data_IF_119048461987
#
_entry.id   IF_119048461987
#
_cell.length_a   1.000
_cell.length_b   1.000
_cell.length_c   1.000
_cell.angle_alpha   90.00
_cell.angle_beta   90.00
_cell.angle_gamma   90.00
#
_symmetry.space_group_name_H-M   'P 1'
#
loop_
_entity.id
_entity.type
_entity.pdbx_description
1 polymer ?
#
# COMPACT_ATOMS: atom_id res chain seq x y z
N UNK A 1 11.20 24.71 -0.57
CA UNK A 1 10.05 23.30 0.10
C UNK A 1 9.39 24.12 1.47
N UNK A 2 8.69 23.59 1.67
CA UNK A 2 7.67 23.11 2.36
C UNK A 2 8.05 22.63 3.85
N UNK A 3 7.48 23.18 5.00
CA UNK A 3 7.60 22.70 6.16
C UNK A 3 6.70 22.27 7.11
N UNK A 4 6.61 20.96 7.67
CA UNK A 4 5.65 20.79 8.36
C UNK A 4 6.23 20.42 9.44
N UNK A 5 4.77 20.59 10.80
CA UNK A 5 5.41 19.93 11.79
C UNK A 5 4.42 18.68 12.39
N UNK A 6 4.34 18.00 12.33
CA UNK A 6 3.53 16.85 13.03
C UNK A 6 4.33 16.58 14.59
N UNK A 7 3.21 16.40 15.29
CA UNK A 7 3.24 16.01 16.90
C UNK A 7 2.90 14.21 16.36
N UNK A 8 3.60 13.52 17.41
CA UNK A 8 3.83 11.99 17.19
C UNK A 8 3.46 11.73 18.82
N UNK A 9 3.10 10.90 19.46
CA UNK A 9 3.16 10.24 20.51
C UNK A 9 4.08 8.95 20.45
N UNK A 10 4.64 9.00 21.65
CA UNK A 10 5.61 8.04 21.69
C UNK A 10 6.49 7.03 21.35
N UNK A 11 4.95 6.42 20.94
CA UNK A 11 4.96 4.76 20.16
C UNK A 11 5.18 5.14 18.90
N UNK A 12 4.60 6.10 18.40
CA UNK A 12 4.93 6.78 16.95
C UNK A 12 6.51 6.80 16.60
N UNK A 13 6.86 7.64 17.34
CA UNK A 13 8.23 7.88 17.42
C UNK A 13 9.09 6.85 17.29
N UNK A 14 8.52 6.01 18.39
CA UNK A 14 9.62 5.15 18.18
C UNK A 14 9.53 3.94 16.69
N UNK A 15 8.60 3.97 16.24
CA UNK A 15 8.35 3.34 14.96
C UNK A 15 8.79 3.98 14.04
N UNK A 16 9.14 5.28 13.68
CA UNK A 16 9.98 6.22 12.82
C UNK A 16 11.33 6.00 13.14
N UNK A 17 11.61 5.96 14.05
CA UNK A 17 13.33 5.67 14.44
C UNK A 17 13.64 4.34 13.86
N UNK A 18 12.98 3.43 14.28
CA UNK A 18 13.37 1.99 14.23
C UNK A 18 13.34 1.87 12.50
N UNK A 19 12.43 2.44 11.87
CA UNK A 19 11.92 1.98 10.57
C UNK A 19 13.01 2.90 9.81
N UNK A 20 13.13 4.36 9.76
CA UNK A 20 14.49 4.68 9.21
C UNK A 20 16.01 4.34 9.33
N UNK A 21 16.17 3.72 10.97
CA UNK A 21 17.40 2.90 11.23
C UNK A 21 17.47 1.59 10.12
N UNK A 22 16.54 0.88 10.03
CA UNK A 22 16.22 -0.20 9.09
C UNK A 22 16.60 0.28 7.78
N UNK A 23 15.99 0.98 7.63
CA UNK A 23 16.17 1.33 5.63
C UNK A 23 17.23 2.29 5.68
N UNK A 24 18.28 2.41 6.65
CA UNK A 24 19.17 3.25 6.30
C UNK A 24 19.08 4.57 5.93
N UNK A 25 18.23 4.92 6.47
CA UNK A 25 17.56 6.69 5.73
C UNK A 25 17.68 7.49 6.51
N UNK A 26 17.20 9.13 7.02
CA UNK A 26 16.86 9.62 7.81
C UNK A 26 15.46 9.89 8.29
N UNK A 27 14.99 10.11 9.09
CA UNK A 27 13.58 10.28 9.70
C UNK A 27 12.58 11.21 8.67
N UNK A 28 13.21 12.38 8.43
CA UNK A 28 12.69 13.19 7.42
C UNK A 28 12.05 12.62 6.49
N UNK A 29 13.39 11.93 5.32
CA UNK A 29 13.16 11.28 4.18
C UNK A 29 12.67 10.18 4.20
N UNK A 30 12.30 9.08 5.45
CA UNK A 30 11.51 7.97 5.62
C UNK A 30 10.26 8.50 6.07
N UNK A 31 9.85 9.64 6.64
CA UNK A 31 8.52 10.11 6.43
C UNK A 31 7.87 10.46 5.24
N UNK A 32 8.82 11.36 4.34
CA UNK A 32 8.52 11.37 3.06
C UNK A 32 7.88 10.86 1.98
N UNK A 33 9.07 9.43 2.38
CA UNK A 33 8.91 8.57 1.32
C UNK A 33 7.29 8.09 1.90
N UNK A 34 6.92 7.46 2.99
CA UNK A 34 5.61 6.93 3.29
C UNK A 34 4.65 7.83 3.03
N UNK A 35 4.80 9.35 3.43
CA UNK A 35 3.74 10.17 2.76
C UNK A 35 3.33 10.09 0.97
N UNK A 36 4.12 9.73 0.05
CA UNK A 36 4.37 9.41 -1.34
C UNK A 36 3.85 7.71 -1.48
N UNK A 37 4.12 6.83 -0.66
CA UNK A 37 3.27 5.87 -1.12
C UNK A 37 1.88 5.68 -0.96
N UNK A 38 1.83 6.07 0.43
CA UNK A 38 0.21 6.18 0.49
C UNK A 38 -0.64 7.25 0.22
N UNK A 39 -0.02 8.53 -0.70
CA UNK A 39 -0.96 9.38 -1.02
C UNK A 39 -1.16 8.68 -2.77
N UNK A 40 0.12 8.32 -3.06
CA UNK A 40 -0.38 7.46 -4.72
C UNK A 40 -1.21 6.75 -4.55
N UNK A 41 -2.26 6.96 -5.44
CA UNK A 41 -3.15 5.98 -6.48
C UNK A 41 -2.90 5.38 -6.81
N UNK A 42 -1.70 4.66 -6.97
CA UNK A 42 -1.32 3.52 -7.93
C UNK A 42 -0.74 2.53 -6.83
N UNK A 43 -1.53 1.38 -7.43
CA UNK A 43 -0.71 0.12 -7.21
C UNK A 43 0.24 -0.19 -7.12
N UNK A 44 0.64 -0.96 -5.51
CA UNK A 44 2.21 -1.06 -5.43
C UNK A 44 2.51 -2.11 -6.63
N UNK A 45 4.09 -1.88 -7.22
CA UNK A 45 4.70 -2.06 -8.23
C UNK A 45 4.73 -4.20 -7.80
N UNK A 46 5.08 -4.96 -6.75
CA UNK A 46 4.45 -5.91 -6.44
C UNK A 46 3.40 -6.65 -7.42
N UNK A 47 2.13 -6.11 -6.60
CA UNK A 47 1.09 -6.68 -7.12
C UNK A 47 1.07 -6.20 -8.89
N UNK A 48 1.49 -5.29 -8.94
CA UNK A 48 2.04 -5.15 -10.88
C UNK A 48 2.66 -6.16 -11.22
N UNK A 49 3.44 -6.28 -10.75
CA UNK A 49 4.49 -7.46 -11.33
C UNK A 49 4.28 -9.16 -11.01
N UNK A 50 2.96 -9.18 -9.94
CA UNK A 50 2.36 -10.54 -9.87
C UNK A 50 1.37 -10.75 -11.13
N UNK A 51 1.32 -9.81 -11.33
CA UNK A 51 0.17 -10.48 -13.08
C UNK A 51 0.63 -10.77 -13.94
N UNK A 52 -0.03 -12.14 -14.27
CA UNK A 52 0.32 -12.95 -15.60
C UNK A 52 1.56 -13.92 -14.50
N UNK A 53 1.91 -14.04 -13.35
CA UNK A 53 2.61 -15.29 -12.48
C UNK A 53 1.89 -16.31 -12.21
N UNK A 54 0.79 -16.35 -12.23
CA UNK A 54 0.21 -17.90 -11.76
C UNK A 54 -0.03 -18.21 -13.15
N UNK A 55 0.61 -19.08 -13.79
CA UNK A 55 1.00 -19.95 -14.70
C UNK A 55 -0.52 -20.75 -15.17
N UNK A 56 -0.90 -21.41 -13.72
CA UNK A 56 -2.54 -22.10 -14.02
C UNK A 56 -3.18 -21.78 -13.04
N UNK A 57 -3.21 -20.23 -13.25
CA UNK A 57 -4.48 -19.57 -12.83
C UNK A 57 -5.75 -20.44 -13.44
N UNK A 58 -6.82 -20.40 -12.80
CA UNK A 58 -8.21 -20.60 -13.66
C UNK A 58 -8.24 -19.22 -13.98
N UNK A 59 -8.48 -19.16 -15.37
CA UNK A 59 -8.80 -18.12 -16.58
C UNK A 59 -10.23 -18.80 -16.06
N UNK A 60 -11.45 -17.72 -15.94
CA UNK A 60 -12.87 -18.32 -16.05
C UNK A 60 -12.99 -17.96 -17.55
N UNK A 61 -13.02 -19.16 -18.40
CA UNK A 61 -13.30 -19.61 -19.65
C UNK A 61 -14.37 -19.77 -19.25
N UNK A 62 -15.68 -18.54 -20.59
CA UNK A 62 -16.69 -19.05 -20.81
C UNK A 62 -17.36 -20.03 -19.43
N UNK A 63 -17.67 -18.54 -18.28
CA UNK A 63 -18.69 -19.86 -17.39
C UNK A 63 -19.78 -20.03 -17.47
N UNK A 64 -20.50 -20.94 -17.32
CA UNK A 64 -22.00 -21.17 -18.01
C UNK A 64 -22.65 -20.85 -16.42
N UNK A 65 -22.09 -21.10 -15.22
CA UNK A 65 -22.55 -20.32 -14.27
C UNK A 65 -22.71 -18.86 -14.07
N UNK A 66 -24.37 -18.25 -13.87
CA UNK A 66 -24.76 -17.13 -13.63
C UNK A 66 -23.82 -16.49 -12.32
N UNK A 67 -22.82 -14.89 -12.93
CA UNK A 67 -22.97 -14.24 -12.39
C UNK A 67 -23.18 -13.68 -11.20
N UNK A 68 -22.99 -13.65 -9.80
CA UNK A 68 -23.30 -13.58 -8.77
C UNK A 68 -24.05 -11.81 -8.64
N UNK A 69 -24.69 -11.66 -7.74
CA UNK A 69 -25.36 -9.82 -7.47
C UNK A 69 -24.51 -9.69 -7.35
N UNK A 70 -24.24 -8.39 -7.70
CA UNK A 70 -23.04 -7.11 -7.10
C UNK A 70 -23.75 -7.10 -5.59
N UNK A 71 -22.45 -7.54 -4.38
CA UNK A 71 -22.95 -7.06 -3.11
C UNK A 71 -22.50 -5.50 -2.91
N UNK A 72 -23.41 -4.58 -1.69
CA UNK A 72 -23.37 -3.58 -1.74
C UNK A 72 -22.13 -3.05 -0.89
N UNK A 73 -21.70 -2.07 -1.61
CA UNK A 73 -20.21 -1.47 -0.90
C UNK A 73 -20.27 -0.85 0.45
N UNK A 74 -19.92 -1.73 1.87
CA UNK A 74 -19.85 -1.49 2.88
C UNK A 74 -18.77 -0.36 2.99
N UNK A 75 -19.86 0.59 3.75
CA UNK A 75 -19.63 2.22 3.95
C UNK A 75 -18.01 2.05 4.72
N UNK A 76 -17.65 3.10 5.41
CA UNK A 76 -16.89 3.09 6.70
C UNK A 76 -17.35 4.33 7.61
#
# INVERSE_FOLDING_TARGET
MSQITLYLDDATQALVDEAAKANGVSKSRWVADIIRTYASHEWPKDCLTLAGRFADFPLREDSTLPQPADVPRLGF
#
